data_IF_538026750111
#
_entry.id   IF_538026750111
#
_cell.length_a   1.000
_cell.length_b   1.000
_cell.length_c   1.000
_cell.angle_alpha   90.00
_cell.angle_beta   90.00
_cell.angle_gamma   90.00
#
_symmetry.space_group_name_H-M   'P 1'
#
loop_
_entity.id
_entity.type
_entity.pdbx_description
1 polymer ?
#
# COMPACT_ATOMS: atom_id res chain seq x y z
N UNK A 1 14.04 -0.07 -13.78
CA UNK A 1 14.34 0.61 -12.96
C UNK A 1 14.18 1.58 -12.37
N UNK A 2 13.54 2.91 -12.89
CA UNK A 2 12.99 3.81 -12.39
C UNK A 2 11.45 3.37 -11.98
N UNK A 3 10.62 2.57 -12.28
CA UNK A 3 9.17 1.92 -11.78
C UNK A 3 9.07 1.67 -10.92
N UNK A 4 10.52 0.69 -10.51
CA UNK A 4 10.26 -0.35 -8.99
C UNK A 4 10.75 0.85 -8.05
N UNK A 5 12.31 1.46 -8.39
CA UNK A 5 12.77 2.50 -7.23
C UNK A 5 11.42 3.10 -7.12
N UNK A 6 10.41 3.74 -7.80
CA UNK A 6 9.47 4.65 -7.58
C UNK A 6 8.51 4.19 -6.21
N UNK A 7 8.05 2.79 -7.27
CA UNK A 7 7.32 1.96 -6.34
C UNK A 7 7.56 1.85 -4.56
N UNK A 8 9.16 1.32 -4.81
CA UNK A 8 9.74 1.27 -2.86
C UNK A 8 9.58 2.34 -2.51
N UNK A 9 10.24 3.57 -3.08
CA UNK A 9 10.43 4.93 -2.25
C UNK A 9 8.82 5.59 -1.42
N UNK A 10 7.85 5.44 -2.41
CA UNK A 10 6.61 5.41 -1.84
C UNK A 10 6.00 4.75 -0.75
N UNK A 11 6.11 3.00 -0.96
CA UNK A 11 6.03 2.44 0.17
C UNK A 11 7.14 2.65 1.56
N UNK A 12 8.23 2.79 0.94
CA UNK A 12 8.87 3.42 2.36
C UNK A 12 8.13 4.68 3.28
N UNK A 13 8.19 5.77 2.38
CA UNK A 13 8.10 6.53 2.64
C UNK A 13 6.84 6.86 3.08
N UNK A 14 5.96 6.21 2.60
CA UNK A 14 4.29 6.19 3.85
C UNK A 14 4.53 5.22 4.73
N UNK A 15 5.26 3.93 4.90
CA UNK A 15 5.60 3.44 5.93
C UNK A 15 5.64 4.10 7.34
N UNK A 16 7.03 4.84 7.08
CA UNK A 16 7.75 5.59 7.76
C UNK A 16 7.13 7.15 8.10
N UNK A 17 6.39 7.62 7.55
CA UNK A 17 5.45 8.71 7.92
C UNK A 17 4.29 7.84 8.57
N UNK A 18 3.79 7.06 8.61
CA UNK A 18 2.91 6.15 9.36
C UNK A 18 3.89 5.66 10.89
N UNK A 19 4.48 5.28 10.97
CA UNK A 19 5.60 4.78 12.14
C UNK A 19 5.78 6.04 12.48
N UNK A 20 6.12 7.55 12.02
CA UNK A 20 6.26 8.30 12.87
C UNK A 20 5.08 8.75 13.57
N UNK A 21 4.36 8.80 12.79
CA UNK A 21 2.82 9.66 13.72
C UNK A 21 2.32 8.48 14.59
N UNK A 22 2.33 7.33 14.84
CA UNK A 22 2.05 5.74 15.51
C UNK A 22 3.06 6.58 16.75
N UNK A 23 4.12 6.75 16.62
CA UNK A 23 5.06 7.04 17.83
C UNK A 23 4.68 8.04 18.15
N UNK A 24 3.90 8.93 17.84
CA UNK A 24 3.59 10.52 18.58
C UNK A 24 2.13 10.36 19.02
N UNK A 25 1.14 9.39 18.23
CA UNK A 25 -0.09 9.91 18.48
C UNK A 25 -0.93 8.71 18.58
N UNK A 26 -0.15 7.40 18.90
CA UNK A 26 -0.39 5.90 18.82
C UNK A 26 -1.65 5.68 17.84
N UNK A 27 -1.44 6.33 16.75
CA UNK A 27 -3.09 6.10 16.16
C UNK A 27 -2.07 6.92 14.58
N UNK A 28 -2.63 5.90 13.48
CA UNK A 28 -2.11 6.20 12.21
C UNK A 28 -3.03 6.78 11.64
N UNK A 29 -3.05 8.01 10.85
CA UNK A 29 -4.56 8.37 10.34
C UNK A 29 -4.92 7.52 8.90
N UNK A 30 -6.26 7.66 8.74
CA UNK A 30 -6.39 6.88 7.30
C UNK A 30 -5.92 7.35 5.99
N UNK A 31 -5.67 8.56 6.17
CA UNK A 31 -5.36 9.61 4.79
C UNK A 31 -3.82 9.16 4.67
N UNK A 32 -2.95 8.15 5.51
CA UNK A 32 -1.23 8.34 5.32
C UNK A 32 -1.81 6.23 4.03
N UNK A 33 -2.73 5.32 4.61
CA UNK A 33 -2.15 4.32 3.58
C UNK A 33 -3.26 4.92 2.43
N UNK A 34 -4.07 5.12 2.56
CA UNK A 34 -5.19 5.94 1.03
C UNK A 34 -4.04 6.20 0.36
N UNK A 35 -3.24 7.59 1.05
CA UNK A 35 -2.60 8.45 -0.30
C UNK A 35 -1.54 7.40 -0.76
N UNK A 36 -0.86 6.49 -0.16
CA UNK A 36 0.40 5.32 -0.06
C UNK A 36 -0.23 4.50 -1.57
N UNK A 37 -1.47 4.27 -1.06
CA UNK A 37 -2.36 3.11 -2.12
C UNK A 37 -2.73 3.88 -3.22
N UNK A 38 -3.05 5.18 -3.10
CA UNK A 38 -3.14 5.84 -4.57
C UNK A 38 -2.14 6.36 -5.21
N UNK A 39 -0.92 7.15 -4.45
CA UNK A 39 0.21 7.05 -5.48
C UNK A 39 1.05 6.09 -6.05
N UNK A 40 1.09 5.03 -5.51
CA UNK A 40 0.77 3.53 -6.28
C UNK A 40 0.40 3.20 -6.86
N UNK A 41 -0.75 3.36 -6.93
CA UNK A 41 -1.68 2.74 -8.20
C UNK A 41 -1.32 3.72 -9.39
N UNK A 42 -1.38 5.02 -9.28
CA UNK A 42 -0.94 6.12 -10.30
C UNK A 42 0.23 5.70 -11.01
N UNK A 43 1.26 5.27 -10.49
CA UNK A 43 2.76 4.85 -10.71
C UNK A 43 2.31 3.78 -11.88
N UNK A 44 1.39 2.67 -11.49
CA UNK A 44 0.89 1.51 -12.14
C UNK A 44 0.23 1.85 -13.20
N UNK A 45 -0.55 2.72 -13.16
CA UNK A 45 -1.46 3.13 -14.30
C UNK A 45 -0.75 4.08 -15.47
N UNK A 46 0.25 4.81 -15.01
CA UNK A 46 0.96 5.79 -15.98
C UNK A 46 2.37 4.90 -17.16
N UNK A 47 2.72 3.64 -15.70
CA UNK A 47 3.45 2.85 -16.32
C UNK A 47 2.43 1.87 -17.57
N UNK A 48 1.66 1.29 -17.51
CA UNK A 48 0.57 0.71 -18.43
C UNK A 48 0.14 1.39 -19.30
N UNK A 49 0.05 2.72 -19.17
CA UNK A 49 -0.31 3.64 -20.40
C UNK A 49 0.99 3.92 -21.07
N UNK A 50 2.12 3.96 -20.74
CA UNK A 50 3.36 4.37 -20.91
C UNK A 50 3.88 3.19 -22.03
N UNK A 51 3.72 1.51 -21.62
CA UNK A 51 4.27 0.54 -22.28
C UNK A 51 3.00 -0.30 -22.80
N UNK A 52 1.85 0.13 -22.44
CA UNK A 52 0.52 -0.42 -23.00
C UNK A 52 0.35 -2.34 -22.02
N UNK A 53 1.41 -2.60 -20.91
CA UNK A 53 0.84 -3.90 -20.13
C UNK A 53 0.37 -3.52 -19.01
N UNK A 54 -0.85 -3.74 -18.96
CA UNK A 54 -1.85 -3.71 -17.63
C UNK A 54 -1.46 -4.62 -16.57
N UNK A 55 -1.12 -5.81 -16.53
CA UNK A 55 -0.86 -7.08 -15.88
C UNK A 55 -0.35 -6.40 -14.42
N UNK A 56 0.31 -5.11 -14.21
CA UNK A 56 1.08 -4.77 -12.83
C UNK A 56 -0.33 -3.97 -12.31
N UNK A 57 -1.48 -3.31 -12.90
CA UNK A 57 -2.44 -2.65 -12.52
C UNK A 57 -3.26 -3.68 -11.96
N UNK A 58 -3.50 -4.98 -12.63
CA UNK A 58 -3.97 -5.82 -12.08
C UNK A 58 -4.09 -6.54 -10.70
N UNK A 59 -2.57 -7.12 -10.97
CA UNK A 59 -2.08 -7.66 -9.83
C UNK A 59 -2.01 -6.75 -8.70
N UNK A 60 -1.76 -5.26 -8.74
CA UNK A 60 -1.40 -4.31 -7.62
C UNK A 60 -2.97 -4.60 -7.33
N UNK A 61 -4.07 -4.18 -7.57
CA UNK A 61 -5.13 -4.27 -7.13
C UNK A 61 -5.62 -5.88 -6.46
N UNK A 62 -4.90 -6.87 -7.22
CA UNK A 62 -5.30 -8.25 -6.82
C UNK A 62 -4.56 -8.59 -5.13
N UNK A 63 -3.56 -8.04 -5.04
CA UNK A 63 -2.36 -8.11 -4.14
C UNK A 63 -2.56 -7.34 -3.19
N UNK A 64 -3.29 -5.80 -3.25
CA UNK A 64 -4.37 -4.95 -2.00
C UNK A 64 -4.99 -5.67 -1.52
N UNK A 65 -6.29 -6.08 -2.68
CA UNK A 65 -7.46 -6.95 -1.95
C UNK A 65 -7.45 -8.07 -0.98
N UNK A 66 -6.36 -9.00 -1.65
CA UNK A 66 -5.39 -9.93 -0.89
C UNK A 66 -5.25 -9.97 0.36
N UNK A 67 -4.49 -8.53 0.37
CA UNK A 67 -3.77 -8.02 1.79
C UNK A 67 -4.71 -7.34 2.44
N UNK A 68 -5.69 -6.67 1.97
CA UNK A 68 -6.63 -6.41 2.73
C UNK A 68 -8.07 -7.29 3.73
N UNK A 69 -8.11 -8.56 3.01
CA UNK A 69 -8.77 -9.66 3.43
C UNK A 69 -8.53 -10.01 4.39
N UNK A 70 -6.74 -10.47 4.10
CA UNK A 70 -5.62 -11.02 4.87
C UNK A 70 -5.99 -10.33 6.39
N UNK A 71 -5.98 -8.51 6.44
CA UNK A 71 -5.67 -8.40 7.29
C UNK A 71 -6.59 -7.98 8.41
N UNK A 72 -7.96 -8.08 7.60
CA UNK A 72 -9.55 -8.13 8.78
C UNK A 72 -9.28 -9.29 9.15
N UNK A 73 -8.90 -10.44 8.75
CA UNK A 73 -8.80 -11.70 9.22
C UNK A 73 -8.13 -11.59 10.84
N UNK A 74 -6.83 -10.77 10.62
CA UNK A 74 -6.28 -10.87 11.59
C UNK A 74 -6.55 -9.99 12.76
N UNK A 75 -7.46 -8.79 12.15
CA UNK A 75 -8.28 -7.44 12.83
C UNK A 75 -9.16 -8.43 13.77
N UNK A 76 -10.00 -9.22 13.49
CA UNK A 76 -11.03 -9.80 13.96
C UNK A 76 -10.40 -10.83 14.70
N UNK A 77 -9.68 -11.82 14.42
CA UNK A 77 -8.93 -12.45 15.40
C UNK A 77 -8.18 -12.08 16.64
N UNK A 78 -8.03 -10.11 16.75
CA UNK A 78 -7.59 -10.04 18.03
C UNK A 78 -5.89 -9.66 17.84
N UNK A 79 -5.30 -10.00 16.77
CA UNK A 79 -4.06 -9.98 16.60
C UNK A 79 -2.84 -8.73 16.36
N UNK A 80 -3.71 -7.93 15.44
CA UNK A 80 -3.58 -6.51 14.74
C UNK A 80 -4.36 -5.17 14.80
N UNK A 81 -4.35 -4.03 14.79
CA UNK A 81 -5.16 -3.31 14.55
C UNK A 81 -5.54 -2.69 13.62
N UNK A 82 -6.65 -2.14 13.36
CA UNK A 82 -7.06 -1.65 12.01
C UNK A 82 -5.88 -0.75 10.59
N UNK A 83 -5.21 0.30 11.46
CA UNK A 83 -3.79 0.66 10.78
C UNK A 83 -3.19 0.06 10.35
N UNK A 84 -3.03 -1.61 11.08
CA UNK A 84 -1.84 -2.50 10.53
C UNK A 84 -2.69 -2.85 8.63
N UNK A 85 -4.31 -3.31 9.54
CA UNK A 85 -4.72 -3.75 8.18
C UNK A 85 -4.57 -2.91 6.83
N UNK A 86 -4.90 -1.58 6.99
CA UNK A 86 -4.48 -0.83 6.22
C UNK A 86 -3.37 -0.46 5.04
N UNK A 87 -2.59 -0.96 6.09
CA UNK A 87 -1.00 -0.36 5.72
C UNK A 87 -1.05 -1.33 4.79
N UNK A 88 -0.88 -2.71 5.62
CA UNK A 88 -0.75 -3.91 4.59
C UNK A 88 -1.23 -3.99 3.49
N UNK A 89 -2.34 -3.49 2.99
CA UNK A 89 -3.01 -3.21 1.88
C UNK A 89 -2.40 -2.25 0.87
N UNK A 90 -2.38 -0.92 1.76
CA UNK A 90 -1.39 -0.38 0.57
C UNK A 90 -0.49 -0.90 0.30
N UNK A 91 0.64 -1.50 1.01
CA UNK A 91 1.78 -1.93 0.66
C UNK A 91 1.50 -2.97 -0.25
N UNK A 92 0.18 -3.75 -0.49
CA UNK A 92 -0.16 -4.60 -1.38
C UNK A 92 -0.69 -3.95 -2.55
N UNK A 93 -0.63 -2.63 -2.47
CA UNK A 93 -1.21 -2.05 -3.61
C UNK A 93 0.50 -1.52 -4.51
N UNK A 94 0.90 -1.12 -3.70
CA UNK A 94 2.61 -0.18 -4.13
C UNK A 94 3.73 -1.42 -4.65
N UNK A 95 3.79 -2.70 -3.54
CA UNK A 95 4.91 -3.44 -3.99
C UNK A 95 4.62 -3.68 -5.65
N UNK A 96 5.77 -3.82 -6.00
CA UNK A 96 6.52 -4.49 -7.33
C UNK A 96 6.06 -5.49 -7.58
N UNK A 97 5.62 -5.67 -9.05
CA UNK A 97 5.42 -7.23 -9.19
C UNK A 97 5.55 -7.00 -10.95
#
# INVERSE_FOLDING_TARGET
MLYESALFLIALAGSAVGGWIDLKTTEIPDSVPLSMAAAGLIVHIVYALLTGVWTNVYYSIGVGILFLIFGYILYYTGQWGEADVLLLAAVGVVVPQ
#
